data_IF_295991804008
#
_entry.id   IF_295991804008
#
_cell.length_a   1.000
_cell.length_b   1.000
_cell.length_c   1.000
_cell.angle_alpha   90.00
_cell.angle_beta   90.00
_cell.angle_gamma   90.00
#
_symmetry.space_group_name_H-M   'P 1'
#
loop_
_entity.id
_entity.type
_entity.pdbx_description
1 polymer ?
#
# COMPACT_ATOMS: atom_id res chain seq x y z
N UNK A 1 17.95 -20.11 -22.60
CA UNK A 1 17.88 -19.12 -21.88
C UNK A 1 16.54 -19.83 -20.70
N UNK A 2 17.34 -18.88 -19.76
CA UNK A 2 16.74 -19.52 -18.29
C UNK A 2 15.53 -18.14 -18.53
N UNK A 3 14.09 -18.32 -18.41
CA UNK A 3 13.19 -17.38 -17.92
C UNK A 3 13.49 -17.20 -16.15
N UNK A 4 13.88 -15.63 -16.16
CA UNK A 4 13.80 -15.49 -14.70
C UNK A 4 12.76 -15.18 -13.85
N UNK A 5 12.75 -15.74 -12.65
CA UNK A 5 11.45 -16.29 -12.38
C UNK A 5 10.95 -14.78 -11.98
N UNK A 6 11.84 -13.70 -11.30
CA UNK A 6 11.24 -12.50 -10.77
C UNK A 6 10.08 -12.13 -11.80
N UNK A 7 9.95 -12.31 -12.92
CA UNK A 7 8.62 -10.98 -13.62
C UNK A 7 7.38 -12.27 -13.48
N UNK A 8 7.51 -13.77 -13.57
CA UNK A 8 6.50 -14.24 -12.05
C UNK A 8 6.30 -14.21 -11.45
N UNK A 9 6.84 -13.69 -10.11
CA UNK A 9 6.50 -13.24 -8.73
C UNK A 9 6.01 -12.29 -8.79
N UNK A 10 6.91 -10.82 -9.64
CA UNK A 10 6.31 -9.53 -9.74
C UNK A 10 4.87 -9.90 -9.94
N UNK A 11 3.98 -10.36 -11.07
CA UNK A 11 3.13 -10.16 -11.62
C UNK A 11 2.01 -11.14 -10.57
N UNK A 12 2.64 -12.00 -10.03
CA UNK A 12 1.98 -12.73 -9.05
C UNK A 12 1.39 -11.32 -7.85
N UNK A 13 2.37 -11.07 -7.42
CA UNK A 13 2.50 -9.40 -6.45
C UNK A 13 1.52 -8.65 -7.23
N UNK A 14 1.32 -8.38 -8.17
CA UNK A 14 0.49 -7.72 -8.78
C UNK A 14 -1.34 -7.99 -8.91
N UNK A 15 -1.37 -9.71 -9.04
CA UNK A 15 -2.45 -10.31 -8.77
C UNK A 15 -2.98 -10.13 -7.72
N UNK A 16 -2.76 -10.98 -6.68
CA UNK A 16 -2.76 -10.60 -5.31
C UNK A 16 -3.30 -9.24 -4.65
N UNK A 17 -3.03 -8.26 -5.23
CA UNK A 17 -3.09 -6.74 -4.68
C UNK A 17 -3.86 -6.48 -5.52
N UNK A 18 -4.50 -6.83 -6.92
CA UNK A 18 -5.37 -6.22 -7.81
C UNK A 18 -6.78 -6.10 -6.88
N UNK A 19 -7.61 -6.74 -6.11
CA UNK A 19 -8.41 -6.81 -5.50
C UNK A 19 -9.20 -6.01 -4.65
N UNK A 20 -7.92 -5.40 -3.98
CA UNK A 20 -7.84 -4.56 -3.18
C UNK A 20 -8.16 -2.97 -3.51
N UNK A 21 -9.39 -2.75 -3.08
CA UNK A 21 -10.34 -1.27 -3.09
C UNK A 21 -9.19 -0.45 -2.35
N UNK A 22 -8.10 1.10 -3.00
CA UNK A 22 -7.53 1.65 -2.36
C UNK A 22 -7.94 2.72 -2.95
N UNK A 23 -7.46 3.49 -1.77
CA UNK A 23 -7.79 5.16 -2.45
C UNK A 23 -6.64 5.70 -1.54
N UNK A 24 -6.42 7.40 -1.52
CA UNK A 24 -5.58 7.83 -0.92
C UNK A 24 -5.23 7.75 0.53
N UNK A 25 -6.64 7.07 1.52
CA UNK A 25 -6.80 6.85 3.02
C UNK A 25 -7.40 5.44 2.86
N UNK A 26 -7.57 4.71 4.36
CA UNK A 26 -8.61 3.77 4.34
C UNK A 26 -7.54 2.37 4.76
N UNK A 27 -8.85 1.35 4.55
CA UNK A 27 -8.29 0.51 5.00
C UNK A 27 -7.65 -0.38 3.63
N UNK A 28 -7.74 -0.27 2.91
CA UNK A 28 -7.54 -0.54 1.29
C UNK A 28 -5.74 -0.77 1.07
N UNK A 29 -4.92 0.96 1.48
CA UNK A 29 -3.76 1.24 1.46
C UNK A 29 -2.98 0.19 2.68
N UNK A 30 -4.46 0.45 3.83
CA UNK A 30 -3.26 -0.28 4.77
C UNK A 30 -2.71 -1.92 5.04
N UNK A 31 -4.08 -2.70 4.57
CA UNK A 31 -3.76 -3.78 3.67
C UNK A 31 -2.86 -4.47 2.55
N UNK A 32 -2.77 -3.15 2.40
CA UNK A 32 -1.85 -2.93 1.01
C UNK A 32 -0.27 -3.41 1.58
N UNK A 33 -0.26 -2.44 2.46
CA UNK A 33 1.24 -1.94 2.87
C UNK A 33 1.23 -3.18 3.74
N UNK A 34 0.44 -3.61 4.67
CA UNK A 34 0.90 -4.86 5.53
C UNK A 34 1.65 -6.25 4.36
N UNK A 35 0.76 -6.29 2.79
CA UNK A 35 1.64 -7.28 1.90
C UNK A 35 2.42 -7.06 1.70
N UNK A 36 2.93 -5.71 1.34
CA UNK A 36 4.50 -5.46 0.86
C UNK A 36 5.19 -5.19 2.19
N UNK A 37 4.80 -5.31 3.05
CA UNK A 37 6.03 -5.24 4.45
C UNK A 37 6.23 -6.88 4.88
N UNK A 38 5.35 -7.99 4.43
CA UNK A 38 5.87 -9.14 4.53
C UNK A 38 7.03 -9.71 3.45
N UNK A 39 6.46 -8.82 1.92
CA UNK A 39 7.76 -9.46 1.50
C UNK A 39 8.98 -8.46 1.63
N UNK A 40 8.92 -7.46 2.28
CA UNK A 40 9.81 -6.41 2.84
C UNK A 40 9.48 -5.87 4.27
N UNK A 41 10.69 -6.94 5.25
CA UNK A 41 10.34 -6.85 6.79
C UNK A 41 10.81 -5.42 7.15
N UNK A 42 11.87 -4.67 6.90
CA UNK A 42 12.21 -3.52 6.77
C UNK A 42 11.46 -2.32 6.90
N UNK A 43 10.21 -2.42 5.92
CA UNK A 43 9.29 -1.55 5.70
C UNK A 43 8.77 -1.10 6.72
N UNK A 44 9.21 0.24 7.18
CA UNK A 44 8.33 1.18 8.51
C UNK A 44 7.31 1.54 7.62
N UNK A 45 5.75 1.58 8.53
CA UNK A 45 4.57 2.46 8.12
C UNK A 45 4.42 3.25 9.08
N UNK A 46 4.15 4.56 8.72
CA UNK A 46 3.40 5.62 9.51
C UNK A 46 2.29 6.06 9.35
N UNK A 47 1.68 6.64 10.28
CA UNK A 47 -0.06 6.95 9.92
C UNK A 47 0.42 8.29 10.60
N UNK A 48 -0.74 9.24 9.73
CA UNK A 48 -0.91 10.89 10.42
C UNK A 48 -2.57 10.85 10.48
N UNK A 49 -2.81 11.68 11.55
CA UNK A 49 -4.31 12.11 11.93
C UNK A 49 -4.63 12.92 10.82
N UNK A 50 -6.14 13.10 10.72
CA UNK A 50 -7.27 13.69 9.69
C UNK A 50 -6.99 14.83 10.33
N UNK A 51 -6.78 15.97 9.67
CA UNK A 51 -7.00 17.49 10.24
C UNK A 51 -5.92 17.99 10.46
N UNK A 52 -4.56 16.72 10.36
CA UNK A 52 -3.26 17.72 10.47
C UNK A 52 -2.39 18.56 9.64
N UNK A 53 -2.04 19.74 9.61
CA UNK A 53 -1.46 20.73 8.50
C UNK A 53 -0.13 20.08 8.19
N UNK A 54 0.45 19.71 7.14
CA UNK A 54 1.57 19.68 6.52
C UNK A 54 1.99 20.77 5.43
N UNK A 55 2.81 21.55 5.79
CA UNK A 55 2.52 22.68 4.96
C UNK A 55 1.32 23.26 4.33
N UNK A 56 1.13 23.83 3.26
CA UNK A 56 -0.34 24.05 2.73
C UNK A 56 -1.09 23.15 2.40
N UNK A 57 -1.10 22.11 2.70
CA UNK A 57 -2.24 21.02 3.07
C UNK A 57 -2.31 20.38 4.10
N UNK A 58 -4.11 19.76 4.22
CA UNK A 58 -4.21 19.33 5.48
C UNK A 58 -4.31 17.88 4.84
N UNK A 59 -4.26 17.02 6.15
CA UNK A 59 -4.47 15.97 5.90
C UNK A 59 -5.80 15.26 5.54
N UNK A 60 -6.47 14.45 4.91
CA UNK A 60 -7.84 14.36 4.24
C UNK A 60 -8.52 13.23 5.36
N UNK A 61 -10.15 13.15 5.94
CA UNK A 61 -10.65 12.61 6.53
C UNK A 61 -10.52 11.03 5.69
N UNK A 62 -10.16 9.84 6.70
CA UNK A 62 -9.98 8.79 5.98
C UNK A 62 -11.09 7.94 5.53
N UNK A 63 -11.38 7.34 4.24
CA UNK A 63 -12.29 7.10 3.27
C UNK A 63 -12.08 5.40 3.48
N UNK A 64 -13.67 4.49 3.79
CA UNK A 64 -13.32 3.35 3.43
C UNK A 64 -14.69 3.21 2.55
N UNK A 65 -14.75 2.47 2.02
CA UNK A 65 -15.91 1.83 1.25
C UNK A 65 -16.83 0.06 1.85
#
# INVERSE_FOLDING_TARGET
MKKSSEGRDMYKWAQDLYPIYRSLTGSGVRKTLNYIKDLIPDLTVHAIESGENVFDWQVPLEWNI
#
